data_IF_787581816542
#
_entry.id   IF_787581816542
#
_cell.length_a   1.000
_cell.length_b   1.000
_cell.length_c   1.000
_cell.angle_alpha   90.00
_cell.angle_beta   90.00
_cell.angle_gamma   90.00
#
_symmetry.space_group_name_H-M   'P 1'
#
loop_
_entity.id
_entity.type
_entity.pdbx_description
1 polymer ?
#
# COMPACT_ATOMS: atom_id res chain seq x y z
N UNK A 1 14.67 -0.91 34.55
CA UNK A 1 14.88 -0.27 33.54
C UNK A 1 13.74 -1.65 32.94
N UNK A 2 13.21 -1.89 32.20
CA UNK A 2 11.90 -1.89 31.24
C UNK A 2 12.92 -1.88 29.74
N UNK A 3 12.64 -3.34 29.54
CA UNK A 3 13.44 -3.62 28.15
C UNK A 3 12.27 -2.98 27.13
N UNK A 4 12.31 -1.96 26.56
CA UNK A 4 11.30 -1.53 25.34
C UNK A 4 11.52 -2.41 24.04
N UNK A 5 10.91 -3.55 24.17
CA UNK A 5 10.96 -4.52 22.87
C UNK A 5 10.35 -3.28 22.02
N UNK A 6 11.42 -3.33 21.06
CA UNK A 6 10.86 -2.44 19.65
C UNK A 6 10.14 -3.40 18.55
N UNK A 7 9.03 -3.59 18.82
CA UNK A 7 8.24 -4.44 17.59
C UNK A 7 8.25 -3.82 16.48
N UNK A 8 9.11 -4.66 15.62
CA UNK A 8 8.80 -3.97 13.94
C UNK A 8 7.52 -3.94 13.86
N UNK A 9 7.58 -2.82 12.75
CA UNK A 9 5.84 -2.56 12.06
C UNK A 9 6.04 -3.68 11.17
N UNK A 10 4.98 -4.60 10.68
CA UNK A 10 4.53 -5.12 9.27
C UNK A 10 5.17 -4.59 8.63
N UNK A 11 5.73 -4.90 6.93
CA UNK A 11 6.09 -4.02 5.70
C UNK A 11 4.70 -3.59 5.66
N UNK A 12 4.56 -2.83 4.64
CA UNK A 12 3.24 -2.63 3.95
C UNK A 12 3.55 -3.04 2.93
N UNK A 13 2.68 -4.18 2.52
CA UNK A 13 2.02 -4.77 0.76
C UNK A 13 1.66 -4.45 -0.14
N UNK A 14 2.39 -3.95 -1.28
CA UNK A 14 1.69 -3.07 -2.47
C UNK A 14 0.81 -3.75 -2.61
N UNK A 15 -0.11 -2.99 -3.09
CA UNK A 15 -1.89 -3.86 -3.92
C UNK A 15 -2.82 -2.71 -4.45
N UNK A 16 -3.21 -3.31 -5.42
CA UNK A 16 -3.71 -2.75 -6.29
C UNK A 16 -5.31 -2.70 -5.14
N UNK A 17 -6.29 -1.75 -5.45
CA UNK A 17 -7.36 -1.84 -4.23
C UNK A 17 -8.48 -2.67 -4.32
N UNK A 18 -8.44 -3.31 -5.61
CA UNK A 18 -9.69 -4.78 -5.81
C UNK A 18 -8.43 -6.07 -5.50
N UNK A 19 -7.44 -5.87 -5.32
CA UNK A 19 -6.54 -6.82 -4.98
C UNK A 19 -6.17 -7.07 -3.07
N UNK A 20 -6.98 -6.54 -2.72
CA UNK A 20 -6.81 -6.20 -0.80
C UNK A 20 -7.16 -7.78 -0.66
N UNK A 21 -6.38 -8.04 0.38
CA UNK A 21 -6.72 -9.44 0.78
C UNK A 21 -7.41 -9.61 2.14
N UNK A 22 -7.74 -10.75 2.76
CA UNK A 22 -8.57 -10.32 4.10
C UNK A 22 -7.31 -10.38 4.93
N UNK A 23 -6.26 -11.06 4.42
CA UNK A 23 -5.12 -11.09 5.67
C UNK A 23 -3.92 -9.54 5.57
N UNK A 24 -4.31 -8.86 4.47
CA UNK A 24 -3.76 -7.67 4.44
C UNK A 24 -4.01 -6.83 5.27
N UNK A 25 -2.79 -6.56 6.68
CA UNK A 25 -3.22 -5.69 7.69
C UNK A 25 -2.36 -3.84 7.33
N UNK A 26 -1.61 -4.16 6.53
CA UNK A 26 -0.88 -2.95 6.30
C UNK A 26 -0.66 -2.78 4.38
N UNK A 27 -1.00 -1.87 3.50
CA UNK A 27 -0.73 -1.56 2.33
C UNK A 27 -0.08 -0.33 2.06
N UNK A 28 0.37 -0.48 1.03
CA UNK A 28 1.16 0.52 0.16
C UNK A 28 0.09 0.82 -1.88
N UNK A 29 -0.74 1.85 -1.61
CA UNK A 29 -2.02 1.90 -2.34
C UNK A 29 -1.32 3.06 -3.33
N UNK A 30 -1.44 3.28 -5.01
CA UNK A 30 -0.81 4.61 -5.50
C UNK A 30 -2.26 4.52 -6.18
N UNK A 31 -2.75 5.75 -6.55
CA UNK A 31 -3.94 6.17 -7.04
C UNK A 31 -4.19 7.34 -7.08
N UNK A 32 -5.40 8.14 -7.70
CA UNK A 32 -5.62 9.77 -7.81
C UNK A 32 -6.10 10.09 -6.68
N UNK A 33 -6.52 10.74 -5.51
CA UNK A 33 -7.18 11.30 -5.02
C UNK A 33 -8.11 12.53 -5.05
N UNK A 34 -9.28 12.24 -4.69
CA UNK A 34 -10.59 12.71 -5.22
C UNK A 34 -11.57 12.84 -4.26
N UNK A 35 -12.55 13.69 -3.95
CA UNK A 35 -13.48 14.46 -2.45
C UNK A 35 -12.66 14.24 -1.55
N UNK A 36 -11.74 15.31 -1.90
CA UNK A 36 -11.17 15.79 -0.91
C UNK A 36 -11.61 16.29 0.69
N UNK A 37 -11.67 16.36 1.98
CA UNK A 37 -12.52 16.63 3.15
C UNK A 37 -11.55 17.01 3.96
N UNK A 38 -11.81 18.35 3.91
CA UNK A 38 -10.31 19.01 4.91
C UNK A 38 -11.25 19.11 6.16
N UNK A 39 -12.26 18.96 6.79
CA UNK A 39 -12.97 18.79 8.12
C UNK A 39 -12.69 17.61 8.65
N UNK A 40 -13.25 16.18 7.83
CA UNK A 40 -12.80 14.96 8.53
C UNK A 40 -11.10 14.94 8.11
N UNK A 41 -10.35 15.19 7.62
CA UNK A 41 -9.35 14.68 7.05
C UNK A 41 -9.18 13.67 6.37
N UNK A 42 -10.28 13.58 5.75
CA UNK A 42 -10.36 11.90 4.65
C UNK A 42 -9.92 12.71 2.81
N UNK A 43 -9.93 11.42 2.58
CA UNK A 43 -9.82 11.70 1.03
C UNK A 43 -10.42 10.01 0.09
N UNK A 44 -11.33 10.46 -1.01
CA UNK A 44 -11.05 9.03 -1.65
C UNK A 44 -10.15 8.72 -2.87
N UNK A 45 -9.50 7.56 -2.68
CA UNK A 45 -8.24 7.11 -3.73
C UNK A 45 -9.18 6.27 -4.86
N UNK A 46 -8.27 6.38 -5.97
CA UNK A 46 -8.94 5.39 -6.95
C UNK A 46 -7.37 5.41 -7.78
N UNK A 47 -7.68 3.84 -7.82
CA UNK A 47 -6.44 3.45 -8.53
C UNK A 47 -6.71 2.65 -9.73
N UNK A 48 -7.95 3.12 -10.68
CA UNK A 48 -8.29 2.57 -11.95
C UNK A 48 -8.50 0.55 -11.49
N UNK A 49 -8.95 0.15 -10.56
CA UNK A 49 -9.34 -0.99 -10.34
C UNK A 49 -10.54 -0.85 -9.18
N UNK A 50 -9.99 0.13 -8.07
CA UNK A 50 -11.38 0.29 -7.22
C UNK A 50 -11.29 1.57 -6.48
N UNK A 51 -12.27 1.98 -5.73
CA UNK A 51 -12.43 3.35 -4.67
C UNK A 51 -12.29 2.97 -3.46
N UNK A 52 -11.76 3.91 -2.71
CA UNK A 52 -11.21 3.44 -1.11
C UNK A 52 -11.06 4.59 -0.62
N UNK A 53 -11.69 4.77 0.63
CA UNK A 53 -11.63 5.88 1.96
C UNK A 53 -10.37 5.87 2.08
N UNK A 54 -9.75 7.19 2.42
CA UNK A 54 -8.32 7.02 3.04
C UNK A 54 -8.60 8.36 4.47
N UNK A 55 -8.55 7.88 5.52
CA UNK A 55 -8.41 8.92 6.58
C UNK A 55 -6.70 8.98 7.23
N UNK A 56 -6.70 10.64 6.98
CA UNK A 56 -5.32 10.85 7.05
C UNK A 56 -4.73 10.83 8.66
N UNK A 57 -3.60 10.40 8.91
CA UNK A 57 -3.15 10.88 10.87
C UNK A 57 -2.81 12.09 10.71
N UNK A 58 -2.08 12.60 9.84
CA UNK A 58 -0.96 13.70 9.73
C UNK A 58 -1.84 15.39 9.60
N UNK A 59 -3.22 14.84 9.53
CA UNK A 59 -3.81 16.20 8.51
C UNK A 59 -2.63 17.21 7.64
N UNK A 60 -2.22 15.58 6.24
CA UNK A 60 -1.88 16.14 5.20
C UNK A 60 -2.78 15.39 3.87
N UNK A 61 -3.39 16.61 3.46
CA UNK A 61 -4.61 15.88 2.40
C UNK A 61 -3.88 16.25 1.28
N UNK A 62 -3.79 15.41 0.18
CA UNK A 62 -3.21 15.22 -1.32
C UNK A 62 -4.58 16.74 -1.58
N UNK A 63 -3.61 17.24 -2.68
CA UNK A 63 -5.08 18.28 -4.20
C UNK A 63 -5.91 17.51 -4.49
N UNK A 64 -7.18 17.96 -5.18
CA UNK A 64 -7.71 17.12 -6.07
C UNK A 64 -7.34 16.81 -7.34
N UNK A 65 -7.56 15.47 -7.42
CA UNK A 65 -6.84 15.16 -8.75
C UNK A 65 -5.52 14.87 -8.53
N UNK A 66 -4.82 14.65 -7.58
CA UNK A 66 -3.31 14.54 -7.44
C UNK A 66 -3.08 13.04 -7.02
N UNK A 67 -1.96 12.97 -8.14
CA UNK A 67 -1.36 11.17 -7.94
C UNK A 67 -0.73 11.10 -6.40
N UNK A 68 -1.22 10.01 -5.73
CA UNK A 68 -0.64 10.07 -4.23
C UNK A 68 -0.13 8.49 -4.27
N UNK A 69 0.94 8.23 -3.46
CA UNK A 69 1.34 6.87 -2.98
C UNK A 69 0.61 6.82 -0.95
N UNK A 70 0.02 5.79 -0.72
CA UNK A 70 -1.23 6.01 0.38
C UNK A 70 0.03 4.79 1.01
N UNK A 71 0.49 4.33 2.32
CA UNK A 71 0.48 3.81 2.99
C UNK A 71 0.25 3.80 4.64
N UNK A 72 -0.45 2.68 4.46
CA UNK A 72 -1.47 2.59 6.39
C UNK A 72 -2.32 1.80 6.12
N UNK A 73 -2.84 1.61 7.43
CA UNK A 73 -3.45 0.24 8.02
C UNK A 73 -4.89 0.41 7.42
N UNK A 74 -4.80 -1.13 7.15
CA UNK A 74 -6.51 -1.44 6.74
C UNK A 74 -6.89 -1.63 7.70
N UNK A 75 -8.35 -0.77 7.85
CA UNK A 75 -9.02 -0.51 8.86
C UNK A 75 -10.56 -1.70 7.99
N UNK A 76 -10.92 -2.96 9.13
CA UNK A 76 -12.41 -3.70 8.53
C UNK A 76 -13.69 -3.61 9.38
N UNK A 77 -14.49 -2.47 9.25
CA UNK A 77 -15.66 -2.39 10.10
C UNK A 77 -16.61 -2.65 8.65
N UNK A 78 -17.77 -1.55 9.18
CA UNK A 78 -18.87 -1.97 7.49
C UNK A 78 -18.15 -1.97 6.51
N UNK A 79 -17.69 -0.63 6.49
CA UNK A 79 -16.42 -0.65 5.07
C UNK A 79 -14.94 -0.66 5.33
N UNK A 80 -14.46 -1.13 4.14
CA UNK A 80 -13.07 -1.36 4.38
C UNK A 80 -12.21 -0.20 3.92
N UNK A 81 -11.74 0.37 4.76
CA UNK A 81 -11.10 1.80 4.49
C UNK A 81 -9.32 1.96 4.84
N UNK A 82 -8.84 3.06 5.03
CA UNK A 82 -7.27 2.73 4.80
C UNK A 82 -6.77 4.06 5.98
N UNK A 83 -6.55 3.46 7.07
CA UNK A 83 -6.01 4.94 7.91
C UNK A 83 -4.33 5.21 7.55
N UNK A 84 -4.29 5.97 6.73
CA UNK A 84 -3.38 6.80 5.81
C UNK A 84 -2.41 7.16 7.24
N UNK A 85 -0.92 6.64 7.14
CA UNK A 85 0.17 6.82 8.50
C UNK A 85 0.91 7.76 7.04
N UNK A 86 1.16 7.53 6.04
CA UNK A 86 2.10 8.24 4.99
C UNK A 86 1.48 8.59 3.66
N UNK A 87 0.87 9.21 3.67
CA UNK A 87 0.88 10.36 1.95
C UNK A 87 1.68 11.10 1.24
N UNK A 88 2.64 9.88 0.16
CA UNK A 88 3.70 10.75 -0.78
C UNK A 88 2.97 11.41 -2.45
N UNK A 89 3.84 12.33 -2.26
CA UNK A 89 3.45 12.76 -3.78
C UNK A 89 4.12 11.57 -4.56
N UNK A 90 3.13 11.80 -6.30
CA UNK A 90 3.90 10.29 -6.79
C UNK A 90 3.23 10.97 -8.03
N UNK A 91 3.42 12.62 -8.03
CA UNK A 91 2.41 13.49 -9.09
C UNK A 91 3.39 12.89 -10.77
N UNK A 92 4.65 12.94 -10.63
CA UNK A 92 5.81 12.72 -11.46
C UNK A 92 6.38 11.49 -11.78
N UNK A 93 5.49 9.61 -10.78
CA UNK A 93 6.08 8.86 -10.85
C UNK A 93 5.79 8.11 -12.67
N UNK A 94 6.52 7.58 -13.37
CA UNK A 94 5.85 6.88 -14.48
C UNK A 94 5.35 6.10 -13.64
N UNK A 95 4.00 5.58 -14.02
CA UNK A 95 3.34 4.71 -14.09
C UNK A 95 3.40 3.68 -14.24
N UNK A 96 3.29 3.91 -15.90
CA UNK A 96 3.29 2.41 -16.69
C UNK A 96 4.59 1.54 -16.70
N UNK A 97 5.99 2.58 -16.25
CA UNK A 97 7.28 1.58 -15.97
C UNK A 97 6.63 0.72 -14.41
N UNK A 98 5.99 1.48 -13.62
CA UNK A 98 5.99 0.51 -12.17
C UNK A 98 4.91 -0.52 -12.45
N UNK A 99 4.22 -0.20 -13.57
CA UNK A 99 3.26 -1.61 -13.62
C UNK A 99 4.27 -2.20 -14.57
N UNK A 100 5.17 -1.94 -15.40
CA UNK A 100 5.94 -3.18 -16.33
C UNK A 100 7.00 -3.94 -15.24
N UNK A 101 7.55 -3.04 -14.06
CA UNK A 101 8.38 -3.70 -12.84
C UNK A 101 7.39 -4.70 -11.91
N UNK A 102 5.94 -4.45 -11.88
CA UNK A 102 5.40 -5.27 -10.95
C UNK A 102 4.95 -6.28 -11.83
N UNK A 103 4.88 -6.77 -13.39
CA UNK A 103 4.24 -7.44 -14.40
C UNK A 103 5.62 -8.57 -14.28
N UNK A 104 6.94 -8.05 -14.34
CA UNK A 104 7.85 -8.45 -14.09
C UNK A 104 8.30 -9.43 -12.68
N UNK A 105 8.16 -8.71 -11.65
CA UNK A 105 8.14 -9.43 -10.12
C UNK A 105 6.89 -10.46 -9.89
N UNK A 106 6.02 -9.83 -10.31
CA UNK A 106 4.63 -11.00 -10.97
C UNK A 106 5.37 -12.57 -11.55
N UNK A 107 5.63 -12.32 -12.65
CA UNK A 107 7.08 -13.40 -13.13
C UNK A 107 7.46 -13.87 -12.65
N UNK A 108 8.97 -13.49 -12.26
CA UNK A 108 10.15 -13.56 -12.14
C UNK A 108 10.30 -13.76 -10.39
N UNK A 109 9.78 -13.24 -9.11
CA UNK A 109 9.78 -13.54 -8.37
C UNK A 109 9.65 -14.92 -7.66
N UNK A 110 8.43 -15.53 -8.04
CA UNK A 110 8.10 -16.57 -7.32
C UNK A 110 9.05 -17.97 -8.19
N UNK A 111 9.52 -17.78 -9.42
CA UNK A 111 10.52 -18.35 -10.05
C UNK A 111 12.21 -18.34 -9.35
N UNK A 112 12.49 -17.25 -8.61
CA UNK A 112 14.05 -17.05 -8.28
C UNK A 112 13.60 -17.63 -6.99
N UNK A 113 12.46 -17.34 -5.99
CA UNK A 113 11.78 -17.93 -4.71
C UNK A 113 12.46 -19.80 -4.10
N UNK A 114 10.84 -20.40 -5.61
CA UNK A 114 11.36 -21.59 -5.98
C UNK A 114 12.53 -22.34 -6.27
N UNK A 115 13.66 -21.95 -6.77
CA UNK A 115 15.19 -21.93 -7.03
C UNK A 115 15.58 -21.90 -5.71
N UNK A 116 15.66 -20.60 -5.21
CA UNK A 116 16.48 -20.86 -3.73
C UNK A 116 16.02 -21.75 -2.53
N UNK A 117 14.47 -22.38 -3.14
CA UNK A 117 14.12 -22.98 -1.82
C UNK A 117 14.27 -24.54 -1.92
N UNK A 118 14.51 -24.58 -3.21
CA UNK A 118 15.39 -25.70 -4.01
C UNK A 118 16.79 -26.09 -3.49
N UNK A 119 17.34 -25.06 -3.98
CA UNK A 119 18.66 -25.21 -3.72
C UNK A 119 19.31 -24.93 -1.91
N UNK A 120 18.66 -24.17 -1.36
CA UNK A 120 18.79 -23.62 0.23
C UNK A 120 18.60 -24.99 1.61
N UNK A 121 17.76 -25.95 0.60
CA UNK A 121 17.61 -27.10 1.70
C UNK A 121 18.85 -27.81 1.88
N UNK A 122 19.87 -27.97 1.49
CA UNK A 122 20.70 -28.46 2.29
C UNK A 122 22.21 -27.58 3.07
N UNK A 123 21.67 -27.50 4.53
CA UNK A 123 23.17 -27.26 5.16
C UNK A 123 23.19 -28.70 6.28
N UNK A 124 24.10 -29.45 5.99
CA UNK A 124 24.82 -30.88 6.44
C UNK A 124 24.63 -30.11 8.38
#
# INVERSE_FOLDING_TARGET
MEEVRFRRRKPAVERKISEIREDDTRVSLIGKAFKVDKMDYTFWLDDGTGVILVESEENVLPAEGQTVRVIGRLIRNEEIHVYGEVVQDFSSADLEALEEIRELERKVIPKVEGVIEFFGGEEP
#
